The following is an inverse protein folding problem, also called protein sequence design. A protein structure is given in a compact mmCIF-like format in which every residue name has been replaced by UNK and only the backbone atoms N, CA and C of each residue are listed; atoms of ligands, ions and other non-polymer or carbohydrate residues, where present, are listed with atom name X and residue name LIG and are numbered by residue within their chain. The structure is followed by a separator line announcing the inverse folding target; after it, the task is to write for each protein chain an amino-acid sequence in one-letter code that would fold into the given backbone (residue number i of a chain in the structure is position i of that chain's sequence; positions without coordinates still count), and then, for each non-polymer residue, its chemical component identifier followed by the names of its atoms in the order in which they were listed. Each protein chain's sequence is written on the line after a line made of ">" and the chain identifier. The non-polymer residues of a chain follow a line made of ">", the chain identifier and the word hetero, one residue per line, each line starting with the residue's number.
data_IF_191210778650
#
_entry.id   IF_191210778650
#
_cell.length_a   1.000
_cell.length_b   1.000
_cell.length_c   1.000
_cell.angle_alpha   90.00
_cell.angle_beta   90.00
_cell.angle_gamma   90.00
#
_symmetry.space_group_name_H-M   'P 1'
#
loop_
_entity.id
_entity.type
_entity.pdbx_description
1 polymer ?
#
# COMPACT_ATOMS: atom_id res chain seq x y z
N UNK A 1 17.50 -12.78 5.95
CA UNK A 1 16.46 -12.06 5.95
C UNK A 1 15.60 -13.63 5.01
N UNK A 2 14.52 -13.47 6.01
CA UNK A 2 13.24 -14.93 5.77
C UNK A 2 12.18 -14.12 5.13
N UNK A 3 12.59 -15.19 4.78
CA UNK A 3 11.27 -15.22 2.90
C UNK A 3 10.33 -16.46 2.82
N UNK A 4 9.17 -16.29 2.63
CA UNK A 4 8.00 -17.08 2.43
C UNK A 4 8.42 -17.83 0.85
N UNK A 5 9.00 -19.22 0.48
CA UNK A 5 9.28 -19.22 -1.23
C UNK A 5 7.74 -19.02 -1.70
N UNK A 6 6.43 -19.62 -1.04
CA UNK A 6 5.50 -19.67 -2.35
C UNK A 6 4.46 -18.50 -2.28
N UNK A 7 4.63 -17.63 -1.06
CA UNK A 7 4.25 -16.31 -1.34
C UNK A 7 4.79 -15.21 -1.54
N UNK A 8 5.97 -15.29 -1.35
CA UNK A 8 6.89 -14.10 -1.44
C UNK A 8 6.94 -13.11 -0.39
N UNK A 9 6.52 -13.78 0.70
CA UNK A 9 6.34 -12.50 2.03
C UNK A 9 8.11 -12.65 2.43
N UNK A 10 8.37 -11.68 3.08
CA UNK A 10 8.94 -11.06 3.71
C UNK A 10 8.51 -10.93 5.54
N UNK A 11 9.64 -12.21 6.03
CA UNK A 11 9.40 -11.75 7.84
C UNK A 11 9.46 -10.03 8.32
N UNK A 12 8.91 -9.87 9.18
CA UNK A 12 9.49 -8.96 9.89
C UNK A 12 10.28 -9.15 10.79
N UNK A 13 10.82 -8.19 11.32
CA UNK A 13 12.26 -8.63 12.27
C UNK A 13 11.64 -9.40 13.70
N UNK A 14 10.98 -9.11 14.32
CA UNK A 14 10.15 -10.08 14.99
C UNK A 14 9.69 -11.24 14.83
N UNK A 15 9.29 -11.35 13.74
CA UNK A 15 8.75 -13.26 13.41
C UNK A 15 10.19 -13.53 12.97
N UNK A 16 11.17 -12.86 12.46
CA UNK A 16 12.95 -13.55 12.04
C UNK A 16 13.66 -13.74 13.45
N UNK A 17 13.25 -13.02 14.68
CA UNK A 17 13.82 -13.35 15.65
C UNK A 17 13.17 -14.02 16.61
N UNK A 18 11.59 -14.60 16.71
CA UNK A 18 11.21 -15.70 16.99
C UNK A 18 11.35 -16.82 16.15
N UNK A 19 11.18 -17.27 14.83
CA UNK A 19 11.55 -17.85 14.55
C UNK A 19 12.85 -18.94 14.74
N UNK A 20 13.67 -18.19 14.39
CA UNK A 20 15.26 -18.11 15.10
C UNK A 20 15.36 -19.06 16.43
N UNK A 21 15.02 -18.16 17.32
CA UNK A 21 14.68 -18.34 18.75
C UNK A 21 13.95 -20.20 19.15
N UNK A 22 13.13 -19.83 18.48
CA UNK A 22 11.80 -20.91 18.91
C UNK A 22 12.45 -22.41 19.01
N UNK A 23 13.95 -22.63 18.77
CA UNK A 23 14.53 -24.00 19.12
C UNK A 23 14.80 -23.86 20.44
N UNK A 24 15.06 -22.74 20.88
CA UNK A 24 15.99 -22.21 22.17
C UNK A 24 14.82 -21.99 23.27
N UNK A 25 13.88 -21.28 22.83
CA UNK A 25 12.83 -21.40 23.10
C UNK A 25 11.74 -22.80 24.12
N UNK A 26 11.71 -23.67 23.21
CA UNK A 26 11.72 -25.01 23.08
C UNK A 26 12.28 -25.64 23.73
N UNK A 27 13.86 -25.97 24.37
CA UNK A 27 14.36 -26.24 25.07
C UNK A 27 14.49 -25.70 26.32
N UNK A 28 14.36 -24.65 26.49
CA UNK A 28 14.24 -24.08 27.99
C UNK A 28 12.66 -24.50 28.51
N UNK A 29 11.76 -24.34 27.59
CA UNK A 29 10.19 -24.89 27.93
C UNK A 29 10.34 -26.21 28.21
N UNK A 30 10.97 -27.38 27.54
CA UNK A 30 11.59 -28.50 28.46
C UNK A 30 12.03 -28.59 29.49
N UNK A 31 13.36 -28.01 29.72
CA UNK A 31 14.08 -27.92 30.87
C UNK A 31 13.13 -27.61 32.06
N UNK A 32 12.42 -26.10 31.88
CA UNK A 32 11.36 -25.45 32.70
C UNK A 32 10.44 -26.76 33.26
N UNK A 33 9.83 -27.65 32.41
CA UNK A 33 8.79 -28.60 32.61
C UNK A 33 9.56 -30.47 33.39
N UNK A 34 11.30 -30.12 33.01
CA UNK A 34 11.53 -31.35 33.87
C UNK A 34 11.96 -30.78 35.09
N UNK A 35 12.68 -29.81 35.46
CA UNK A 35 12.60 -28.87 36.78
C UNK A 35 10.84 -29.01 37.81
N UNK A 36 10.38 -28.57 36.89
CA UNK A 36 8.74 -28.46 37.69
C UNK A 36 8.29 -29.25 38.03
N UNK A 37 7.85 -30.68 37.23
CA UNK A 37 7.50 -31.57 37.12
C UNK A 37 8.43 -33.27 37.53
N UNK A 38 9.38 -33.18 37.37
CA UNK A 38 10.34 -34.39 37.44
C UNK A 38 11.06 -34.30 38.91
N UNK A 39 12.09 -33.17 38.93
CA UNK A 39 12.45 -32.87 40.17
C UNK A 39 12.26 -31.91 41.22
N UNK A 40 11.57 -31.16 40.99
CA UNK A 40 11.31 -30.55 42.62
C UNK A 40 9.39 -30.78 42.80
N UNK A 41 9.67 -31.48 43.69
CA UNK A 41 8.81 -32.48 44.46
C UNK A 41 7.33 -32.62 43.99
N UNK A 42 7.24 -33.05 43.12
CA UNK A 42 5.51 -33.11 42.52
C UNK A 42 4.11 -31.56 43.06
N UNK A 43 4.75 -30.48 43.07
CA UNK A 43 3.56 -29.71 43.02
C UNK A 43 2.77 -28.96 41.72
N UNK A 44 3.23 -29.57 40.94
CA UNK A 44 2.41 -30.26 40.01
C UNK A 44 2.36 -31.46 39.17
N UNK A 45 0.97 -31.80 38.78
CA UNK A 45 0.63 -32.82 38.01
C UNK A 45 0.97 -32.75 36.39
N UNK A 46 1.93 -34.30 36.16
CA UNK A 46 2.89 -34.45 35.29
C UNK A 46 1.54 -34.48 33.75
N UNK A 47 0.10 -34.74 34.09
CA UNK A 47 -0.46 -34.39 33.04
C UNK A 47 -1.31 -33.35 32.86
N UNK A 48 -1.21 -32.16 34.03
CA UNK A 48 -1.79 -30.82 33.84
C UNK A 48 -1.05 -30.63 31.77
N UNK A 49 -1.75 -29.37 31.73
CA UNK A 49 -1.73 -29.16 30.11
C UNK A 49 -0.71 -28.38 30.38
N UNK A 50 0.46 -28.64 28.95
CA UNK A 50 1.57 -27.39 29.17
C UNK A 50 0.86 -26.43 28.45
N UNK A 51 1.56 -25.11 28.94
CA UNK A 51 1.58 -23.95 28.64
C UNK A 51 2.20 -23.25 27.08
N UNK A 52 1.23 -23.29 26.13
CA UNK A 52 1.07 -23.54 24.63
C UNK A 52 2.16 -21.83 24.64
N UNK A 53 3.39 -21.84 24.27
CA UNK A 53 3.95 -21.07 23.84
C UNK A 53 3.79 -20.28 22.60
N UNK A 54 3.41 -18.91 22.48
CA UNK A 54 2.92 -17.77 21.48
C UNK A 54 3.96 -17.46 20.69
N UNK A 55 4.48 -18.14 19.92
CA UNK A 55 5.55 -17.69 18.71
C UNK A 55 4.63 -17.05 17.87
N UNK A 56 5.56 -16.02 17.36
CA UNK A 56 4.91 -14.93 16.38
C UNK A 56 5.35 -16.07 14.99
N UNK A 57 4.22 -15.88 13.99
CA UNK A 57 5.00 -16.59 12.74
C UNK A 57 4.32 -15.88 11.43
N UNK A 58 4.21 -15.93 10.61
CA UNK A 58 4.37 -15.51 9.32
C UNK A 58 2.70 -15.33 8.98
N UNK A 59 1.93 -16.38 9.71
CA UNK A 59 0.41 -15.68 10.03
C UNK A 59 -0.28 -14.88 11.00
N UNK A 60 0.96 -14.31 12.01
CA UNK A 60 1.01 -12.85 12.81
C UNK A 60 1.09 -11.67 11.90
N UNK A 61 1.22 -11.78 11.03
CA UNK A 61 1.96 -10.48 10.03
C UNK A 61 0.11 -10.39 9.58
N UNK A 62 0.53 -8.85 9.81
CA UNK A 62 -1.31 -8.52 9.45
C UNK A 62 -2.05 -8.33 10.35
N UNK A 63 -2.05 -9.35 11.53
CA UNK A 63 -2.86 -8.85 12.47
C UNK A 63 -3.84 -7.82 13.19
N UNK A 64 -4.54 -7.03 13.19
CA UNK A 64 -4.90 -5.72 13.50
C UNK A 64 -5.54 -5.66 15.13
N UNK A 65 -5.03 -4.91 15.60
CA UNK A 65 -5.69 -4.16 16.97
C UNK A 65 -6.22 -3.47 16.83
N UNK A 66 -7.88 -4.02 16.60
CA UNK A 66 -8.48 -2.37 16.06
C UNK A 66 -9.19 -2.12 17.57
N UNK A 67 -8.70 -0.97 17.61
CA UNK A 67 -9.58 0.35 18.18
C UNK A 67 -10.97 0.65 17.98
N UNK A 68 -12.14 0.28 19.07
CA UNK A 68 -13.48 0.90 18.51
C UNK A 68 -13.36 2.12 18.09
N UNK A 69 -14.54 2.73 17.39
CA UNK A 69 -14.93 4.21 17.25
C UNK A 69 -15.51 4.90 18.32
N UNK A 70 -16.11 4.38 18.79
CA UNK A 70 -16.82 4.45 20.28
C UNK A 70 -15.95 4.81 21.22
N UNK A 71 -14.82 4.00 21.65
CA UNK A 71 -13.98 4.09 22.63
C UNK A 71 -12.76 5.58 22.23
N UNK A 72 -12.85 6.38 21.33
CA UNK A 72 -12.22 6.85 20.66
C UNK A 72 -13.20 7.79 20.85
N UNK A 73 -14.19 8.23 20.47
CA UNK A 73 -15.33 9.33 21.31
C UNK A 73 -15.29 9.61 22.45
N UNK A 74 -16.20 8.40 23.13
CA UNK A 74 -15.93 8.63 24.74
C UNK A 74 -14.77 9.03 25.27
N UNK A 75 -13.37 8.77 24.89
CA UNK A 75 -12.27 9.34 25.58
C UNK A 75 -12.50 11.12 24.94
N UNK A 76 -12.59 11.30 24.17
CA UNK A 76 -12.53 12.79 23.41
C UNK A 76 -13.81 13.60 24.63
N UNK A 77 -14.66 13.06 24.81
CA UNK A 77 -16.08 13.81 25.97
C UNK A 77 -15.62 13.48 27.12
N UNK A 78 -14.95 12.71 27.65
CA UNK A 78 -14.41 12.58 28.84
C UNK A 78 -13.51 13.69 28.98
N UNK A 79 -12.62 13.88 28.22
CA UNK A 79 -11.48 14.92 28.35
C UNK A 79 -11.99 15.93 28.31
N UNK A 80 -12.90 16.68 27.87
CA UNK A 80 -13.58 18.17 27.32
C UNK A 80 -14.28 18.07 28.72
N UNK A 81 -14.77 17.28 28.81
CA UNK A 81 -15.64 17.69 30.45
C UNK A 81 -14.91 17.39 31.48
N UNK A 82 -13.90 17.02 31.51
CA UNK A 82 -12.76 17.10 32.56
C UNK A 82 -12.25 18.36 32.93
N UNK A 83 -11.86 18.96 31.62
CA UNK A 83 -11.48 20.66 31.62
C UNK A 83 -12.04 21.35 31.66
N UNK A 84 -13.77 21.46 31.05
CA UNK A 84 -14.44 22.06 31.39
C UNK A 84 -14.91 22.18 32.98
N UNK A 85 -14.67 20.89 33.68
CA UNK A 85 -15.69 21.09 35.00
C UNK A 85 -14.49 21.68 36.25
N UNK A 86 -12.96 21.55 35.63
CA UNK A 86 -11.82 22.08 36.57
C UNK A 86 -12.32 23.55 36.06
N UNK A 87 -12.24 24.38 34.74
CA UNK A 87 -12.53 25.71 34.37
C UNK A 87 -13.54 26.48 35.37
N UNK A 88 -14.95 25.38 35.60
CA UNK A 88 -16.14 25.90 36.13
C UNK A 88 -15.64 26.11 37.80
N UNK A 89 -15.11 25.32 38.58
CA UNK A 89 -14.73 25.16 39.49
C UNK A 89 -13.02 25.87 39.43
N UNK A 90 -12.78 26.24 39.12
CA UNK A 90 -11.39 27.65 38.72
C UNK A 90 -12.48 28.90 38.81
N UNK A 91 -13.10 29.03 38.17
CA UNK A 91 -14.30 30.02 37.96
C UNK A 91 -14.60 31.00 39.22
N UNK A 92 -15.30 29.74 39.99
CA UNK A 92 -16.07 30.22 41.19
C UNK A 92 -15.07 30.85 42.57
N UNK A 93 -13.44 30.71 42.18
CA UNK A 93 -12.35 31.17 43.14
C UNK A 93 -11.91 32.13 42.50
N UNK A 94 -11.69 32.57 41.37
CA UNK A 94 -10.98 33.65 40.34
C UNK A 94 -12.04 34.60 39.34
N UNK A 95 -11.92 35.46 38.71
CA UNK A 95 -12.37 36.20 37.67
C UNK A 95 -12.07 35.81 36.69
N UNK A 96 -13.32 34.36 36.23
CA UNK A 96 -12.44 34.85 34.85
C UNK A 96 -13.48 34.67 33.71
N UNK A 97 -13.61 35.29 32.87
CA UNK A 97 -14.39 36.03 31.79
C UNK A 97 -14.33 34.31 30.85
N UNK A 98 -15.90 34.19 31.85
CA UNK A 98 -16.34 32.60 31.12
C UNK A 98 -16.69 32.67 29.72
N UNK A 99 -17.21 34.26 29.03
CA UNK A 99 -17.80 34.24 27.46
C UNK A 99 -16.40 34.04 26.74
N UNK A 100 -15.35 34.37 27.20
CA UNK A 100 -13.75 34.36 26.81
C UNK A 100 -13.61 33.05 26.33
N UNK A 101 -13.51 32.16 27.18
CA UNK A 101 -13.37 30.36 27.53
C UNK A 101 -14.22 30.06 26.82
N UNK A 102 -15.23 30.12 26.52
CA UNK A 102 -16.06 29.41 25.74
C UNK A 102 -16.30 29.84 24.45
N UNK A 103 -15.15 30.72 23.98
CA UNK A 103 -15.32 30.81 22.49
C UNK A 103 -14.37 30.37 22.27
N UNK A 104 -13.34 29.23 23.11
CA UNK A 104 -12.08 28.71 22.37
C UNK A 104 -12.72 27.12 22.20
N UNK A 105 -12.22 25.98 21.65
CA UNK A 105 -12.25 24.59 21.33
C UNK A 105 -11.53 24.30 23.10
N UNK A 106 -12.09 23.37 23.68
CA UNK A 106 -11.71 22.54 25.56
C UNK A 106 -11.37 21.42 24.79
N UNK A 107 -10.93 21.17 23.93
CA UNK A 107 -10.26 20.10 23.63
C UNK A 107 -9.15 19.93 23.74
N UNK A 108 -8.20 18.65 23.40
CA UNK A 108 -6.83 19.09 23.60
C UNK A 108 -6.15 19.60 21.92
N UNK A 109 -6.97 19.01 21.09
CA UNK A 109 -7.56 19.07 19.55
C UNK A 109 -8.61 19.82 18.86
N UNK A 110 -8.66 20.12 18.04
CA UNK A 110 -9.88 21.43 17.72
C UNK A 110 -10.12 20.38 16.81
N UNK A 111 -11.53 20.01 17.15
CA UNK A 111 -12.29 18.46 15.91
C UNK A 111 -12.49 18.69 14.68
N UNK A 112 -12.45 20.14 14.22
CA UNK A 112 -12.64 20.74 13.25
C UNK A 112 -11.57 20.16 12.23
N UNK A 113 -9.99 20.09 12.35
CA UNK A 113 -9.18 20.19 11.89
C UNK A 113 -8.53 18.33 12.61
N UNK A 114 -8.41 18.20 13.41
CA UNK A 114 -7.62 16.82 13.89
C UNK A 114 -8.66 15.88 15.18
N UNK A 115 -8.17 14.73 14.98
CA UNK A 115 -8.71 13.86 15.80
C UNK A 115 -7.82 13.62 16.92
N UNK A 116 -8.34 12.77 17.82
CA UNK A 116 -8.37 12.50 19.58
C UNK A 116 -6.45 12.62 19.95
N UNK A 117 -6.44 11.57 18.78
CA UNK A 117 -4.85 11.36 18.71
C UNK A 117 -4.06 12.23 18.18
N UNK A 118 -4.30 13.55 17.73
CA UNK A 118 -3.52 14.94 17.29
C UNK A 118 -3.93 14.62 15.51
N UNK A 119 -3.82 13.21 14.98
CA UNK A 119 -4.39 12.65 13.57
C UNK A 119 -4.96 13.88 13.00
N UNK A 120 -4.91 14.76 11.44
CA UNK A 120 -5.39 15.33 11.15
C UNK A 120 -7.11 14.99 10.65
N UNK A 121 -7.86 15.23 10.79
CA UNK A 121 -9.66 15.12 10.39
C UNK A 121 -9.26 15.29 8.89
N UNK A 122 -10.13 13.97 7.90
CA UNK A 122 -9.92 13.92 6.77
C UNK A 122 -11.55 13.95 5.96
N UNK A 123 -11.59 14.75 5.13
CA UNK A 123 -12.82 14.70 4.37
C UNK A 123 -12.42 14.23 3.32
N UNK A 124 -13.36 13.52 2.80
CA UNK A 124 -13.41 12.77 1.08
C UNK A 124 -13.07 13.91 0.20
N UNK A 125 -12.04 13.40 -0.62
CA UNK A 125 -11.76 13.83 -1.93
C UNK A 125 -12.95 13.99 -3.02
N UNK A 126 -13.92 13.45 -2.67
CA UNK A 126 -14.89 12.98 -3.70
C UNK A 126 -16.05 14.02 -3.11
N UNK A 127 -15.98 14.29 -1.79
CA UNK A 127 -16.78 15.84 -1.46
C UNK A 127 -16.88 17.11 -2.27
N UNK A 128 -15.33 17.27 -2.58
CA UNK A 128 -14.84 18.57 -2.96
C UNK A 128 -14.84 18.37 -4.73
N UNK A 129 -14.97 17.30 -4.90
CA UNK A 129 -15.40 17.12 -6.52
C UNK A 129 -17.05 17.18 -6.64
N UNK A 130 -17.57 16.31 -6.07
CA UNK A 130 -18.95 16.66 -6.05
C UNK A 130 -19.67 18.28 -5.83
N UNK A 131 -19.04 19.24 -4.98
CA UNK A 131 -19.19 20.31 -4.64
C UNK A 131 -18.24 20.86 -5.85
N UNK A 132 -17.56 20.72 -6.72
CA UNK A 132 -17.62 21.39 -8.19
C UNK A 132 -18.26 21.13 -8.71
N UNK A 133 -18.12 19.99 -9.32
CA UNK A 133 -19.17 19.42 -10.31
C UNK A 133 -20.66 20.31 -9.77
N UNK A 134 -21.01 19.98 -9.09
CA UNK A 134 -21.96 20.21 -8.75
C UNK A 134 -22.28 22.27 -9.16
N UNK A 135 -21.23 22.97 -9.29
CA UNK A 135 -21.17 24.28 -9.65
C UNK A 135 -20.88 24.48 -11.45
N UNK A 136 -20.45 23.56 -11.84
CA UNK A 136 -20.13 23.46 -13.10
C UNK A 136 -21.04 23.01 -13.98
N UNK A 137 -21.44 24.14 -15.09
CA UNK A 137 -21.76 23.98 -16.04
C UNK A 137 -21.15 22.42 -16.79
N UNK A 138 -22.17 21.53 -16.60
CA UNK A 138 -21.81 20.27 -17.46
C UNK A 138 -22.11 19.96 -18.92
N UNK A 139 -20.79 20.74 -20.02
CA UNK A 139 -21.63 20.50 -21.43
C UNK A 139 -19.84 20.64 -22.28
N UNK A 140 -18.83 20.16 -21.68
CA UNK A 140 -17.31 19.64 -22.43
C UNK A 140 -17.31 18.57 -22.38
N UNK A 141 -17.52 18.43 -23.82
CA UNK A 141 -17.42 16.65 -24.79
C UNK A 141 -16.68 17.01 -25.61
N UNK A 142 -15.24 16.90 -25.63
CA UNK A 142 -14.29 16.58 -26.50
C UNK A 142 -14.58 15.86 -27.75
N UNK A 143 -14.93 16.49 -28.57
CA UNK A 143 -15.76 15.73 -30.25
C UNK A 143 -14.66 15.38 -30.98
N UNK A 144 -13.33 16.10 -30.99
CA UNK A 144 -13.03 16.13 -31.88
C UNK A 144 -11.07 15.09 -31.14
N UNK A 145 -10.89 13.88 -31.42
CA UNK A 145 -9.68 13.51 -30.89
C UNK A 145 -8.69 13.45 -32.01
N UNK A 146 -7.24 14.36 -31.83
CA UNK A 146 -6.67 14.42 -32.64
C UNK A 146 -6.13 12.90 -33.66
N UNK A 147 -5.95 12.52 -34.61
CA UNK A 147 -5.34 11.46 -35.10
C UNK A 147 -4.29 11.10 -34.72
N UNK A 148 -3.06 11.57 -34.15
CA UNK A 148 -1.82 11.24 -33.49
C UNK A 148 -1.78 11.98 -32.23
N UNK A 149 -2.93 11.32 -31.50
CA UNK A 149 -3.08 11.50 -30.17
C UNK A 149 -2.05 10.89 -29.41
N UNK A 150 -1.63 10.77 -28.44
CA UNK A 150 -0.29 10.38 -27.15
C UNK A 150 -1.41 10.15 -26.24
N UNK A 151 -1.88 8.67 -25.49
CA UNK A 151 -2.39 7.96 -24.38
C UNK A 151 -1.49 8.30 -22.70
N UNK A 152 -1.99 9.27 -22.22
CA UNK A 152 -1.38 8.73 -20.58
C UNK A 152 -2.16 8.27 -19.57
N UNK A 153 -1.15 7.08 -19.14
CA UNK A 153 -2.12 6.16 -18.21
C UNK A 153 -1.54 6.64 -17.13
N UNK A 154 -2.05 7.38 -15.79
CA UNK A 154 -1.98 7.15 -14.43
C UNK A 154 -1.65 5.26 -13.89
N UNK A 155 -0.71 4.70 -14.00
CA UNK A 155 -0.40 3.71 -13.66
C UNK A 155 -1.03 2.82 -12.53
N UNK A 156 -1.08 3.88 -11.27
CA UNK A 156 -1.15 3.84 -9.89
C UNK A 156 -2.96 3.76 -9.60
N UNK A 157 -3.66 5.03 -10.51
CA UNK A 157 -5.07 5.17 -10.68
C UNK A 157 -5.51 2.99 -11.71
N UNK A 158 -5.18 2.99 -12.64
CA UNK A 158 -4.72 1.60 -13.42
C UNK A 158 -5.21 0.50 -12.44
N UNK A 159 -4.29 0.39 -11.64
CA UNK A 159 -3.91 -0.79 -10.65
C UNK A 159 -4.97 -0.90 -9.15
N UNK A 160 -5.05 1.11 -9.28
CA UNK A 160 -6.40 0.93 -8.20
C UNK A 160 -7.91 0.42 -8.93
N UNK A 161 -8.28 0.66 -10.18
CA UNK A 161 -9.37 -0.20 -10.65
C UNK A 161 -9.57 -1.15 -11.14
N UNK A 162 -8.46 -1.92 -11.26
CA UNK A 162 -8.61 -3.32 -11.83
C UNK A 162 -9.77 -4.27 -10.53
N UNK A 163 -10.90 -4.33 -11.25
CA UNK A 163 -11.83 -5.24 -10.42
C UNK A 163 -11.76 -7.10 -10.83
N UNK A 164 -11.15 -7.59 -11.76
CA UNK A 164 -10.54 -8.80 -12.04
C UNK A 164 -9.15 -8.34 -11.71
N UNK A 165 -8.73 -9.05 -10.94
CA UNK A 165 -7.21 -9.44 -10.87
C UNK A 165 -6.52 -11.00 -11.28
N UNK A 166 -6.01 -10.99 -11.82
CA UNK A 166 -5.40 -12.29 -12.61
C UNK A 166 -5.02 -13.14 -11.77
N UNK A 167 -4.46 -14.26 -12.23
CA UNK A 167 -3.87 -15.53 -11.19
C UNK A 167 -2.42 -15.55 -10.50
N UNK A 168 -1.51 -14.83 -11.48
CA UNK A 168 -0.41 -15.02 -11.49
C UNK A 168 0.31 -13.21 -12.18
N UNK A 169 1.43 -13.03 -11.59
CA UNK A 169 2.10 -11.58 -11.86
C UNK A 169 1.99 -11.47 -13.62
N UNK A 170 3.08 -12.50 -14.08
CA UNK A 170 3.12 -12.76 -15.44
C UNK A 170 1.58 -12.50 -16.15
N UNK A 171 0.44 -13.16 -15.94
CA UNK A 171 -0.97 -12.80 -16.31
C UNK A 171 -1.15 -11.42 -16.07
N UNK A 172 -1.09 -10.51 -15.21
CA UNK A 172 -1.09 -8.88 -14.82
C UNK A 172 -0.52 -8.60 -15.98
N UNK A 173 0.73 -8.68 -15.94
CA UNK A 173 1.93 -8.26 -16.67
C UNK A 173 1.14 -8.02 -18.30
N UNK A 174 0.97 -9.05 -18.99
CA UNK A 174 0.37 -9.23 -20.05
C UNK A 174 -1.34 -9.03 -20.66
N UNK A 175 -1.67 -9.11 -19.52
CA UNK A 175 -3.13 -8.48 -19.63
C UNK A 175 -3.15 -6.97 -19.75
N UNK A 176 -2.39 -6.47 -18.74
CA UNK A 176 -2.64 -4.86 -18.59
C UNK A 176 -1.72 -4.43 -19.66
N UNK A 177 -0.48 -5.17 -20.88
CA UNK A 177 -0.66 -4.34 -21.46
C UNK A 177 -1.13 -4.95 -23.20
N UNK A 178 -1.46 -5.16 -23.01
CA UNK A 178 -3.04 -5.75 -24.39
C UNK A 178 -4.10 -5.38 -24.23
N UNK A 179 -4.13 -4.34 -22.78
CA UNK A 179 -5.57 -3.45 -22.56
C UNK A 179 -4.79 -2.46 -23.27
N UNK A 180 -3.58 -1.67 -22.73
CA UNK A 180 -3.00 -0.57 -23.30
C UNK A 180 -2.96 -0.57 -24.96
N UNK A 181 -2.24 -1.55 -25.43
CA UNK A 181 -2.03 -1.78 -26.12
C UNK A 181 -3.59 -1.26 -27.40
N UNK A 182 -4.38 -2.27 -26.70
CA UNK A 182 -6.07 -2.09 -27.50
C UNK A 182 -6.56 -1.10 -27.37
N UNK A 183 -6.17 0.01 -26.08
CA UNK A 183 -6.93 1.45 -25.89
C UNK A 183 -6.53 2.04 -27.41
N UNK A 184 -5.14 2.39 -27.33
CA UNK A 184 -4.76 3.09 -27.80
C UNK A 184 -4.67 2.86 -29.47
N UNK A 185 -4.88 1.33 -30.09
CA UNK A 185 -5.71 0.65 -31.40
C UNK A 185 -6.86 1.20 -31.83
N UNK A 186 -7.89 1.52 -30.56
CA UNK A 186 -9.46 2.08 -30.74
C UNK A 186 -9.40 3.66 -30.91
N UNK A 187 -8.42 4.36 -30.23
CA UNK A 187 -8.02 5.78 -29.81
C UNK A 187 -7.47 6.18 -31.39
N UNK A 188 -6.83 5.32 -32.11
CA UNK A 188 -5.96 5.27 -33.45
C UNK A 188 -4.50 6.32 -33.00
N UNK A 189 -4.21 5.91 -31.69
CA UNK A 189 -3.16 6.91 -31.30
C UNK A 189 -1.71 5.65 -31.63
N UNK A 190 -0.62 6.18 -31.45
CA UNK A 190 0.60 5.65 -31.80
C UNK A 190 1.73 5.76 -30.55
N UNK A 191 1.07 6.26 -29.63
CA UNK A 191 1.49 6.49 -28.44
C UNK A 191 1.13 6.69 -27.13
N UNK A 192 1.58 5.60 -26.11
CA UNK A 192 1.31 5.32 -24.91
C UNK A 192 1.79 5.43 -23.61
N UNK A 193 2.09 6.41 -22.78
CA UNK A 193 2.97 6.87 -21.48
C UNK A 193 2.13 5.75 -20.50
N UNK A 194 3.07 4.70 -19.77
CA UNK A 194 2.08 4.38 -18.77
C UNK A 194 3.14 4.93 -17.32
N UNK A 195 2.62 6.06 -16.93
CA UNK A 195 3.49 6.44 -15.79
C UNK A 195 3.03 6.07 -14.76
N UNK A 196 4.30 6.15 -13.61
CA UNK A 196 3.76 5.49 -12.15
C UNK A 196 4.67 6.30 -10.97
N UNK A 197 3.80 6.49 -9.84
CA UNK A 197 4.54 7.15 -8.96
C UNK A 197 5.74 6.41 -7.70
N UNK A 198 6.29 7.50 -7.58
CA UNK A 198 7.55 7.48 -6.94
C UNK A 198 7.61 7.29 -5.48
N UNK A 199 8.30 6.34 -4.79
CA UNK A 199 8.06 6.26 -3.28
C UNK A 199 9.11 6.38 -2.49
N UNK A 200 9.06 7.90 -2.21
CA UNK A 200 10.84 8.12 -1.64
C UNK A 200 10.58 7.92 -0.32
N UNK A 201 11.79 7.46 0.38
CA UNK A 201 11.81 7.64 1.58
C UNK A 201 11.32 8.56 2.69
N UNK A 202 11.39 9.96 2.84
CA UNK A 202 11.37 11.50 3.09
C UNK A 202 10.28 11.40 2.12
N UNK A 203 8.71 11.68 2.27
CA UNK A 203 8.31 12.52 1.06
C UNK A 203 6.91 13.32 2.19
N UNK A 204 6.30 14.60 1.81
CA UNK A 204 5.49 15.25 2.00
C UNK A 204 4.20 14.15 2.35
N UNK A 205 3.88 13.00 1.44
CA UNK A 205 2.85 12.26 1.98
C UNK A 205 3.40 11.25 2.32
N UNK A 206 4.33 10.93 3.12
CA UNK A 206 4.43 9.73 4.34
C UNK A 206 3.35 9.70 5.23
N UNK A 207 3.05 10.39 6.14
CA UNK A 207 1.95 10.80 6.91
C UNK A 207 0.57 9.65 6.32
N UNK A 208 0.21 10.42 5.05
CA UNK A 208 -1.06 9.59 4.19
C UNK A 208 -0.47 8.58 3.88
N UNK A 209 0.62 8.22 3.79
CA UNK A 209 0.93 6.46 2.93
C UNK A 209 0.88 5.83 4.47
N UNK A 210 1.60 6.61 5.48
CA UNK A 210 1.26 5.24 7.12
C UNK A 210 -0.08 5.54 7.48
N UNK A 211 -1.15 6.35 7.13
CA UNK A 211 -2.15 6.33 7.49
C UNK A 211 -3.16 5.05 6.41
N UNK A 212 -2.41 5.08 5.11
CA UNK A 212 -2.97 4.28 4.25
C UNK A 212 -2.56 2.43 4.20
N UNK A 213 -1.69 2.28 4.75
CA UNK A 213 -0.80 1.13 4.61
C UNK A 213 -0.80 1.44 6.42
N UNK A 214 -1.63 0.26 6.93
CA UNK A 214 -2.35 -0.47 8.24
C UNK A 214 -1.02 -0.70 8.93
N UNK A 215 0.46 -0.61 8.69
CA UNK A 215 2.02 -0.56 8.91
C UNK A 215 1.95 -2.45 9.47
N UNK A 216 1.31 -3.04 8.83
CA UNK A 216 1.50 -4.50 8.95
C UNK A 216 1.49 -4.99 8.09
N UNK A 217 1.18 -4.74 6.56
CA UNK A 217 1.55 -5.18 5.37
C UNK A 217 2.42 -6.33 5.16
N UNK A 218 2.35 -7.38 4.68
CA UNK A 218 3.57 -8.00 4.07
C UNK A 218 3.81 -7.16 2.80
N UNK A 219 5.44 -7.46 2.99
CA UNK A 219 6.25 -6.83 2.36
C UNK A 219 6.56 -8.13 1.14
N UNK A 220 5.91 -8.19 0.04
CA UNK A 220 6.48 -8.97 -0.60
C UNK A 220 7.87 -8.95 -2.06
N UNK A 221 8.30 -10.06 -2.29
CA UNK A 221 9.17 -9.99 -3.08
C UNK A 221 8.32 -10.76 -4.46
N UNK A 222 8.61 -10.03 -5.32
CA UNK A 222 8.18 -10.68 -6.79
C UNK A 222 8.95 -11.42 -8.01
N UNK A 223 9.51 -12.99 -7.63
CA UNK A 223 10.31 -13.60 -7.57
C UNK A 223 10.39 -14.26 -9.34
N UNK A 224 9.43 -14.33 -9.39
CA UNK A 224 8.88 -14.68 -11.13
C UNK A 224 7.26 -14.83 -11.58
N UNK A 225 7.11 -14.50 -12.86
CA UNK A 225 6.09 -14.06 -13.41
C UNK A 225 4.66 -15.39 -12.83
N UNK A 226 5.31 -16.59 -12.55
CA UNK A 226 3.93 -17.71 -11.86
C UNK A 226 3.80 -17.31 -10.75
N UNK A 227 4.34 -16.79 -9.87
CA UNK A 227 4.06 -16.27 -8.68
C UNK A 227 2.90 -15.72 -8.75
N UNK A 228 2.16 -16.48 -7.62
CA UNK A 228 0.36 -15.97 -7.30
C UNK A 228 0.34 -14.74 -6.71
N UNK A 229 -0.61 -13.86 -7.44
CA UNK A 229 -0.90 -12.71 -7.06
C UNK A 229 -1.67 -13.07 -5.51
N UNK A 230 -1.38 -11.83 -4.70
CA UNK A 230 -1.99 -12.00 -2.95
C UNK A 230 -3.68 -11.85 -3.42
N UNK A 231 -4.27 -12.77 -2.73
CA UNK A 231 -5.53 -12.82 -2.81
C UNK A 231 -6.27 -11.23 -2.11
N UNK A 232 -5.27 -10.79 -1.17
CA UNK A 232 -5.71 -9.45 -1.13
C UNK A 232 -4.75 -7.95 -1.66
N UNK A 233 -5.25 -8.08 -3.05
CA UNK A 233 -3.97 -7.52 -3.74
C UNK A 233 -4.36 -5.63 -3.75
N UNK A 234 -5.64 -5.13 -3.17
CA UNK A 234 -6.07 -4.01 -2.54
C UNK A 234 -5.35 -3.77 -1.48
N UNK A 235 -4.93 -4.43 -0.43
CA UNK A 235 -3.84 -4.30 1.09
C UNK A 235 -2.18 -4.40 0.48
N UNK A 236 -1.82 -5.36 -0.56
CA UNK A 236 -0.46 -5.26 -1.39
C UNK A 236 0.00 -3.90 -2.12
N UNK A 237 -1.47 -3.46 -2.43
CA UNK A 237 -0.73 -1.84 -3.34
C UNK A 237 -1.02 -0.78 -2.13
N UNK A 238 -1.34 -1.43 -0.84
CA UNK A 238 -1.59 0.31 0.47
C UNK A 238 0.03 -0.22 1.06
N UNK A 239 1.09 -1.17 0.58
CA UNK A 239 1.98 -0.69 1.49
C UNK A 239 3.71 -0.53 -0.13
N UNK A 240 4.45 1.00 0.39
CA UNK A 240 4.93 1.56 -1.17
C UNK A 240 5.86 0.80 -1.77
N UNK A 241 6.35 -0.36 -0.97
CA UNK A 241 7.59 -1.52 -0.99
C UNK A 241 7.01 -2.25 -2.57
N UNK A 242 6.06 -2.65 -2.33
CA UNK A 242 5.19 -3.61 -2.78
C UNK A 242 4.89 -2.87 -4.19
N UNK A 243 4.53 -1.62 -4.43
CA UNK A 243 4.28 -0.96 -5.39
C UNK A 243 5.51 -1.11 -6.61
N UNK A 244 6.56 -0.36 -5.74
CA UNK A 244 7.94 -0.43 -6.57
C UNK A 244 7.91 -1.76 -6.47
N UNK A 245 7.99 -2.81 -5.99
CA UNK A 245 8.25 -4.26 -6.66
C UNK A 245 7.47 -4.57 -7.84
N UNK A 246 6.07 -4.44 -7.58
CA UNK A 246 5.42 -4.10 -8.84
C UNK A 246 5.54 -3.80 -10.11
N UNK A 247 5.98 -2.54 -10.36
CA UNK A 247 6.08 -1.58 -11.35
C UNK A 247 7.64 -2.31 -11.69
N UNK A 248 8.40 -2.65 -11.13
CA UNK A 248 9.54 -3.04 -11.76
C UNK A 248 9.68 -4.42 -12.38
N UNK A 249 9.00 -5.09 -11.92
CA UNK A 249 8.33 -6.25 -12.35
C UNK A 249 7.63 -6.15 -13.86
N UNK A 250 6.87 -5.20 -13.51
CA UNK A 250 5.99 -5.35 -14.86
C UNK A 250 7.16 -4.76 -15.75
N UNK A 251 8.07 -3.96 -15.67
CA UNK A 251 8.92 -3.76 -16.71
C UNK A 251 9.22 -4.69 -17.39
N UNK A 252 10.44 -4.65 -16.24
CA UNK A 252 11.03 -5.94 -16.94
C UNK A 252 10.55 -7.75 -17.55
N UNK A 253 9.08 -7.77 -17.30
CA UNK A 253 8.55 -8.56 -17.98
C UNK A 253 8.43 -8.13 -19.54
N UNK A 254 8.16 -6.67 -19.75
CA UNK A 254 7.37 -6.03 -20.93
C UNK A 254 8.32 -5.70 -21.92
N UNK A 255 10.00 -5.89 -21.06
CA UNK A 255 10.94 -5.67 -22.41
C UNK A 255 11.49 -7.06 -22.62
N UNK A 256 11.01 -8.10 -21.91
CA UNK A 256 11.33 -9.28 -22.92
C UNK A 256 10.11 -9.94 -23.79
N UNK A 257 9.00 -9.17 -23.79
CA UNK A 257 7.98 -9.56 -24.88
C UNK A 257 8.21 -8.79 -25.80
N UNK A 258 8.34 -9.77 -27.34
CA UNK A 258 8.79 -9.41 -28.22
C UNK A 258 8.39 -7.97 -28.81
N UNK A 259 9.04 -6.82 -29.49
CA UNK A 259 8.49 -5.92 -29.54
C UNK A 259 7.90 -5.86 -30.93
N UNK A 260 7.98 -6.90 -32.00
CA UNK A 260 7.00 -6.95 -32.88
C UNK A 260 5.90 -7.55 -32.77
N UNK A 261 5.36 -7.75 -31.25
CA UNK A 261 3.92 -7.93 -30.82
C UNK A 261 3.04 -7.24 -30.55
N UNK A 262 3.75 -5.69 -30.52
CA UNK A 262 3.05 -4.33 -30.37
C UNK A 262 2.87 -3.74 -31.61
N UNK A 263 2.90 -4.49 -32.64
CA UNK A 263 2.61 -3.61 -34.08
C UNK A 263 2.28 -2.42 -33.64
N UNK A 264 3.69 -1.49 -34.30
CA UNK A 264 3.17 0.15 -34.50
C UNK A 264 2.42 1.28 -33.30
N UNK A 265 2.74 0.52 -31.88
CA UNK A 265 2.70 1.17 -30.98
C UNK A 265 3.54 1.76 -30.22
N UNK A 266 4.76 3.00 -30.00
CA UNK A 266 5.30 2.91 -29.05
C UNK A 266 4.83 3.35 -27.31
N UNK A 267 5.85 2.31 -26.74
CA UNK A 267 5.41 2.51 -25.00
C UNK A 267 6.40 3.28 -24.69
N UNK A 268 6.21 4.09 -23.58
CA UNK A 268 7.13 5.47 -22.77
C UNK A 268 6.77 4.46 -21.70
N UNK A 269 7.63 3.87 -20.71
CA UNK A 269 7.31 3.41 -19.58
C UNK A 269 8.11 4.13 -18.59
N UNK A 270 7.53 4.93 -17.16
CA UNK A 270 7.92 5.34 -16.21
C UNK A 270 8.23 5.35 -14.70
N UNK A 271 9.02 4.52 -14.24
CA UNK A 271 9.56 4.15 -12.55
C UNK A 271 10.54 4.88 -11.84
N UNK A 272 10.70 5.15 -11.20
CA UNK A 272 11.55 5.54 -10.20
C UNK A 272 11.84 6.94 -10.73
N UNK A 273 13.02 7.47 -11.24
CA UNK A 273 13.82 8.32 -11.99
C UNK A 273 13.71 8.41 -13.31
N UNK A 274 13.40 7.16 -13.61
CA UNK A 274 13.90 6.69 -15.45
C UNK A 274 12.24 6.65 -16.13
N UNK A 275 12.96 7.11 -17.68
CA UNK A 275 11.87 6.59 -18.22
C UNK A 275 12.49 6.17 -19.52
N UNK A 276 11.44 5.00 -20.13
CA UNK A 276 12.30 4.05 -20.88
C UNK A 276 11.19 3.94 -21.95
N UNK A 277 11.96 3.97 -23.01
CA UNK A 277 10.89 3.75 -24.42
C UNK A 277 11.01 2.02 -24.77
N UNK A 278 9.86 1.51 -25.13
CA UNK A 278 9.19 -0.01 -25.84
C UNK A 278 9.38 0.69 -27.02
N UNK A 279 10.00 0.44 -27.88
CA UNK A 279 9.68 0.67 -29.70
C UNK A 279 9.76 -0.56 -30.12
N UNK A 280 8.61 -0.64 -31.09
CA UNK A 280 9.01 -2.07 -31.99
C UNK A 280 10.02 -1.37 -33.25
N UNK A 281 11.09 -2.29 -33.13
CA UNK A 281 12.17 -2.24 -34.37
C UNK A 281 11.42 -2.58 -35.62
N UNK A 282 11.57 -1.32 -36.40
CA UNK A 282 10.93 -1.97 -38.20
C UNK A 282 12.33 -2.22 -38.53
N UNK A 283 11.81 -3.83 -39.48
CA UNK A 283 12.51 -4.66 -39.87
C UNK A 283 13.34 -4.33 -41.22
N UNK A 284 13.14 -2.75 -41.32
CA UNK A 284 13.18 -2.39 -42.98
C UNK A 284 14.23 -1.36 -43.17
N UNK A 285 15.24 -1.38 -42.37
CA UNK A 285 16.84 -0.49 -42.33
C UNK A 285 17.54 -1.46 -42.49
N UNK A 286 18.10 -2.15 -42.87
CA UNK A 286 19.61 -3.31 -43.28
C UNK A 286 19.45 -4.13 -44.50
N UNK A 287 18.51 -3.42 -45.65
CA UNK A 287 18.92 -3.13 -46.71
C UNK A 287 20.04 -1.94 -47.44
N UNK A 288 21.16 -1.75 -47.29
CA UNK A 288 21.96 -0.99 -47.65
C UNK A 288 23.45 -0.53 -47.26
N UNK A 289 24.16 -1.66 -48.03
CA UNK A 289 25.52 -1.86 -48.60
C UNK A 289 26.39 -2.88 -48.98
N UNK A 290 25.47 -3.66 -50.06
CA UNK A 290 26.58 -4.16 -50.49
C UNK A 290 27.07 -3.25 -51.92
N UNK A 291 28.31 -2.95 -51.60
CA UNK A 291 29.47 -2.99 -52.67
C UNK A 291 30.87 -2.57 -51.98
N UNK A 292 31.71 -3.03 -50.99
CA UNK A 292 33.06 -3.33 -51.45
C UNK A 292 33.57 -4.66 -52.34
N UNK A 293 34.16 -3.86 -53.20
CA UNK A 293 34.56 -5.02 -54.01
C UNK A 293 35.75 -3.85 -54.99
N UNK A 294 37.15 -3.75 -54.89
CA UNK A 294 38.31 -3.72 -55.49
C UNK A 294 38.32 -2.07 -56.50
#
# INVERSE_FOLDING_TARGET
>A
MLVNISSGAYATDAVQLDLTRAKILGKDAYEKYCKERLLEGNSIDIYSPIKKQKLLTFSSIGKKKTVSKEQVNQKIFKNSTDLLARIIVLGQSTTLDMKIIMNYNLNMFPPAIANTDGSLVKNGKSTLISGILGLADSDSTINNLPSDGTIVFDGMAVFQQMKNIPATFGELAFNLLVSLISICKKYKCKTVHFVTDTYPIVSIKNSERERRSDGNEAVICINNAHQKIPKQFKKFLANGRNKEALVNFIYEQWITYEPASFKTVAIYFSHGKVCHSIIPKDENYCQGNSRVNE
#
